data_IF_726737006037
#
_entry.id   IF_726737006037
#
_cell.length_a   1.000
_cell.length_b   1.000
_cell.length_c   1.000
_cell.angle_alpha   90.00
_cell.angle_beta   90.00
_cell.angle_gamma   90.00
#
_symmetry.space_group_name_H-M   'P 1'
#
loop_
_entity.id
_entity.type
_entity.pdbx_description
1 polymer ?
#
# COMPACT_ATOMS: atom_id res chain seq x y z
N UNK A 1 -0.44 -3.80 -19.28
CA UNK A 1 -0.28 -3.51 -18.30
C UNK A 1 0.23 -3.64 -16.91
N UNK A 2 0.93 -2.55 -16.21
CA UNK A 2 1.24 -2.91 -14.69
C UNK A 2 0.30 -3.22 -14.19
N UNK A 3 0.69 -4.09 -12.79
CA UNK A 3 -0.68 -4.83 -12.17
C UNK A 3 -1.31 -3.94 -10.86
N UNK A 4 -0.30 -2.69 -10.55
CA UNK A 4 -0.51 -1.37 -9.78
C UNK A 4 -1.56 -0.85 -10.43
N UNK A 5 -1.10 -0.35 -11.95
CA UNK A 5 -2.28 0.20 -12.76
C UNK A 5 -3.77 -0.30 -13.03
N UNK A 6 -3.70 -1.23 -13.03
CA UNK A 6 -4.64 -2.33 -13.08
C UNK A 6 -5.74 -2.47 -11.75
N UNK A 7 -4.80 -2.38 -10.53
CA UNK A 7 -5.51 -2.14 -9.14
C UNK A 7 -6.41 -0.71 -9.57
N UNK A 8 -5.59 0.19 -9.52
CA UNK A 8 -6.14 1.35 -9.76
C UNK A 8 -6.95 2.09 -11.02
N UNK A 9 -7.04 1.08 -11.44
CA UNK A 9 -7.63 1.52 -12.75
C UNK A 9 -9.13 2.28 -12.85
N UNK A 10 -9.74 1.59 -11.71
CA UNK A 10 -11.32 2.30 -11.15
C UNK A 10 -10.92 3.64 -10.56
N UNK A 11 -10.05 4.10 -9.60
CA UNK A 11 -9.99 5.06 -8.82
C UNK A 11 -9.23 4.44 -7.54
N UNK A 12 -9.26 5.03 -6.38
CA UNK A 12 -8.34 4.56 -5.09
C UNK A 12 -9.07 3.58 -4.68
N UNK A 13 -8.55 2.64 -4.12
CA UNK A 13 -8.44 1.18 -3.55
C UNK A 13 -9.58 1.16 -2.65
N UNK A 14 -10.61 0.55 -2.34
CA UNK A 14 -11.75 1.00 -1.64
C UNK A 14 -12.03 -0.18 -0.76
N UNK A 15 -10.68 -1.52 -0.92
CA UNK A 15 -10.93 -2.34 0.03
C UNK A 15 -9.53 -3.40 -0.56
N UNK A 16 -9.37 -4.62 0.59
CA UNK A 16 -8.53 -5.59 0.56
C UNK A 16 -8.59 -6.32 -0.77
N UNK A 17 -7.18 -6.55 -1.75
CA UNK A 17 -7.59 -6.84 -3.59
C UNK A 17 -7.90 -8.34 -3.29
N UNK A 18 -9.09 -9.20 -3.63
CA UNK A 18 -9.73 -10.25 -4.09
C UNK A 18 -8.38 -11.44 -4.27
N UNK A 19 -7.79 -11.31 -5.38
CA UNK A 19 -6.80 -11.43 -5.72
C UNK A 19 -5.43 -11.65 -5.32
N UNK A 20 -4.72 -13.07 -4.66
CA UNK A 20 -3.49 -13.02 -4.09
C UNK A 20 -2.31 -12.52 -5.10
N UNK A 21 -2.11 -12.44 -6.17
CA UNK A 21 -1.09 -11.45 -6.50
C UNK A 21 -1.18 -10.01 -6.32
N UNK A 22 -2.40 -9.11 -6.25
CA UNK A 22 -2.89 -8.08 -5.54
C UNK A 22 -2.44 -8.02 -4.67
N UNK A 23 -3.02 -9.26 -3.52
CA UNK A 23 -2.42 -8.90 -2.24
C UNK A 23 -0.96 -9.05 -1.77
N UNK A 24 -0.34 -9.95 -2.28
CA UNK A 24 1.32 -9.69 -2.67
C UNK A 24 2.05 -8.57 -3.23
N UNK A 25 0.92 -8.10 -4.07
CA UNK A 25 2.00 -6.92 -4.40
C UNK A 25 1.85 -5.75 -3.55
N UNK A 26 0.86 -5.31 -3.04
CA UNK A 26 -0.04 -4.33 -2.09
C UNK A 26 1.24 -4.41 -0.86
N UNK A 27 0.75 -6.24 0.06
CA UNK A 27 1.99 -6.04 1.15
C UNK A 27 3.12 -5.63 0.85
N UNK A 28 3.93 -6.20 0.04
CA UNK A 28 5.12 -5.48 -0.75
C UNK A 28 5.58 -3.95 -1.06
N UNK A 29 4.13 -3.54 -1.49
CA UNK A 29 4.93 -2.08 -1.30
C UNK A 29 4.65 -1.15 0.21
N UNK A 30 3.82 -1.82 0.72
CA UNK A 30 3.63 -1.71 2.22
C UNK A 30 4.75 -2.19 2.94
N UNK A 31 5.60 -2.98 3.28
CA UNK A 31 6.74 -3.83 3.49
C UNK A 31 7.96 -2.67 3.18
N UNK A 32 7.76 -2.44 2.15
CA UNK A 32 8.52 -1.33 1.26
C UNK A 32 8.88 0.27 1.67
N UNK A 33 7.69 0.17 2.99
CA UNK A 33 7.32 1.73 3.51
C UNK A 33 8.41 1.85 4.85
N UNK A 34 9.02 0.76 5.12
CA UNK A 34 9.96 -0.11 6.39
C UNK A 34 11.25 -0.49 6.00
N UNK A 35 12.63 0.92 7.03
CA UNK A 35 13.77 0.32 6.72
C UNK A 35 14.21 -1.06 7.50
N UNK A 36 15.30 -1.74 6.67
CA UNK A 36 15.51 -3.17 6.49
C UNK A 36 16.31 -3.10 8.40
N UNK A 37 16.77 -2.36 9.10
CA UNK A 37 17.71 -2.04 10.13
C UNK A 37 17.29 -1.13 11.21
N UNK A 38 16.04 -0.64 11.09
CA UNK A 38 15.30 -0.23 12.03
C UNK A 38 14.10 -0.80 13.09
N UNK A 39 14.15 -0.62 14.03
CA UNK A 39 13.07 -1.40 15.05
C UNK A 39 11.71 0.20 14.98
N UNK A 40 10.71 -0.45 14.60
CA UNK A 40 9.35 0.78 15.06
C UNK A 40 8.26 -0.04 16.16
N UNK A 41 8.15 0.88 16.79
CA UNK A 41 6.71 0.96 17.84
C UNK A 41 6.03 0.75 17.15
N UNK A 42 4.10 0.00 17.51
CA UNK A 42 3.29 -0.14 17.00
C UNK A 42 3.30 1.19 16.82
N UNK A 43 2.63 1.86 17.14
CA UNK A 43 2.30 3.66 17.10
C UNK A 43 3.36 4.39 15.55
N UNK A 44 4.68 4.04 15.62
CA UNK A 44 5.23 4.49 14.34
C UNK A 44 4.87 3.75 13.14
N UNK A 45 4.37 1.80 13.10
CA UNK A 45 3.89 1.48 12.33
C UNK A 45 2.12 1.75 11.88
N UNK A 46 1.67 2.10 12.89
CA UNK A 46 0.85 2.77 12.57
C UNK A 46 0.41 3.97 11.45
N UNK A 47 1.00 4.57 11.85
CA UNK A 47 1.20 6.36 11.67
C UNK A 47 1.88 6.02 10.13
N UNK A 48 3.00 5.20 9.60
CA UNK A 48 3.67 5.39 8.55
C UNK A 48 2.48 4.51 7.22
N UNK A 49 1.85 3.25 8.16
CA UNK A 49 0.69 2.90 7.16
C UNK A 49 -0.74 3.39 6.84
N UNK A 50 -1.04 4.29 7.58
CA UNK A 50 -2.05 5.12 7.88
C UNK A 50 -1.80 6.41 6.58
N UNK A 51 -0.77 6.79 6.63
CA UNK A 51 -0.03 7.98 5.96
C UNK A 51 -0.37 7.69 4.52
N UNK A 52 0.62 6.49 4.09
CA UNK A 52 0.93 6.04 3.06
C UNK A 52 -0.47 5.32 2.41
N UNK A 53 -1.23 4.60 3.22
CA UNK A 53 -2.64 4.49 2.54
C UNK A 53 -3.78 4.95 2.17
N UNK A 54 -3.40 6.57 3.06
CA UNK A 54 -4.67 8.01 2.95
C UNK A 54 -4.27 7.99 1.29
N UNK A 55 -2.60 8.26 1.13
CA UNK A 55 -2.57 8.80 -0.87
C UNK A 55 -3.10 7.60 -1.80
N UNK A 56 -3.90 6.84 -1.57
CA UNK A 56 -4.45 5.93 -2.77
C UNK A 56 -5.73 5.37 -2.54
N UNK A 57 -5.78 5.12 -1.15
CA UNK A 57 -6.78 4.58 -0.40
C UNK A 57 -8.53 5.28 -0.19
N UNK A 58 -9.62 4.76 -0.55
CA UNK A 58 -10.64 6.00 -0.15
C UNK A 58 -10.47 5.73 1.24
N UNK A 59 -11.52 6.69 1.64
CA UNK A 59 -11.80 6.99 3.53
C UNK A 59 -12.04 5.49 3.62
N UNK A 60 -13.07 4.88 3.60
CA UNK A 60 -13.39 3.31 4.14
C UNK A 60 -13.18 2.38 3.94
N UNK A 61 -11.49 2.30 2.86
CA UNK A 61 -10.70 1.66 2.72
C UNK A 61 -10.74 0.70 3.52
N UNK A 62 -9.04 0.04 3.05
CA UNK A 62 -8.37 -0.99 4.04
C UNK A 62 -7.49 -0.06 5.14
N UNK A 63 -7.86 -0.08 6.57
CA UNK A 63 -6.60 0.14 7.28
C UNK A 63 -6.18 -0.27 8.00
N UNK A 64 -4.91 1.21 8.03
CA UNK A 64 -3.68 0.33 8.97
C UNK A 64 -3.50 -0.74 9.83
N UNK A 65 -4.49 -0.51 10.77
CA UNK A 65 -4.55 -2.16 11.55
C UNK A 65 -4.40 -3.19 10.93
N UNK A 66 -5.29 -3.60 9.86
CA UNK A 66 -5.84 -4.67 9.18
C UNK A 66 -4.55 -4.36 8.22
N UNK A 67 -3.73 -3.59 7.50
CA UNK A 67 -2.70 -3.84 6.59
C UNK A 67 -1.57 -4.36 7.87
N UNK A 68 -1.53 -3.55 9.07
CA UNK A 68 -0.44 -4.15 10.52
C UNK A 68 -0.54 -5.83 10.00
N UNK A 69 -1.37 -6.57 10.27
CA UNK A 69 -1.63 -7.41 10.76
C UNK A 69 -1.58 -8.70 9.65
N UNK A 70 -1.96 -8.10 7.91
CA UNK A 70 -1.63 -8.59 6.71
C UNK A 70 0.14 -8.66 6.68
N UNK A 71 0.39 -7.54 7.36
CA UNK A 71 1.96 -8.20 6.51
C UNK A 71 2.44 -8.80 7.94
N UNK A 72 2.58 -8.83 9.03
CA UNK A 72 3.03 -10.28 10.51
C UNK A 72 2.27 -11.20 9.87
N UNK A 73 1.22 -11.54 8.96
CA UNK A 73 0.75 -12.87 8.75
C UNK A 73 1.91 -13.10 7.74
N UNK A 74 1.99 -12.46 6.45
CA UNK A 74 2.86 -12.40 4.79
C UNK A 74 4.23 -12.50 5.59
N UNK A 75 4.64 -12.64 7.10
CA UNK A 75 6.00 -12.32 7.35
C UNK A 75 7.02 -11.53 6.90
N UNK A 76 6.27 -10.04 6.60
CA UNK A 76 6.74 -9.29 5.84
C UNK A 76 7.31 -8.23 7.21
N UNK A 77 6.35 -8.43 8.14
CA UNK A 77 6.78 -7.13 9.54
C UNK A 77 7.19 -8.57 10.13
N UNK A 78 8.23 -8.35 11.40
CA UNK A 78 8.25 -9.96 12.49
C UNK A 78 8.04 -8.52 13.34
N UNK A 79 7.16 -9.28 14.64
CA UNK A 79 6.91 -8.55 15.65
C UNK A 79 7.21 -9.64 17.21
N UNK A 80 7.36 -8.19 17.81
CA UNK A 80 7.97 -9.57 19.29
C UNK A 80 6.89 -9.92 20.04
N UNK A 81 7.10 -10.97 20.67
CA UNK A 81 6.22 -11.62 21.67
C UNK A 81 5.10 -10.42 22.73
N UNK A 82 5.65 -9.20 23.06
CA UNK A 82 4.87 -8.47 23.86
C UNK A 82 3.95 -7.70 22.77
N UNK A 83 4.32 -7.74 21.20
CA UNK A 83 3.68 -7.30 20.40
C UNK A 83 4.14 -5.35 20.13
N UNK A 84 5.26 -4.93 20.88
CA UNK A 84 5.31 -3.49 21.08
C UNK A 84 6.49 -3.16 20.09
N UNK A 85 7.35 -4.18 19.57
CA UNK A 85 8.31 -3.85 18.55
C UNK A 85 8.43 -4.65 17.34
N UNK A 86 8.10 -3.65 16.06
CA UNK A 86 8.14 -4.26 14.65
C UNK A 86 9.26 -3.90 14.11
N UNK A 87 9.69 -5.19 12.91
CA UNK A 87 10.94 -4.86 12.14
C UNK A 87 10.71 -5.89 10.78
N UNK A 88 10.95 -4.91 9.73
CA UNK A 88 11.10 -5.58 8.20
C UNK A 88 11.73 -7.01 8.24
N UNK A 89 11.36 -7.70 7.82
CA UNK A 89 11.64 -8.87 7.69
C UNK A 89 13.14 -9.28 6.21
N UNK A 90 14.09 -9.91 6.88
CA UNK A 90 15.08 -9.63 5.04
C UNK A 90 14.94 -10.83 4.47
N UNK A 91 14.76 -10.74 3.15
CA UNK A 91 15.29 -9.49 2.06
C UNK A 91 13.47 -9.62 1.42
N UNK A 92 12.87 -8.44 1.89
CA UNK A 92 11.77 -8.02 0.90
C UNK A 92 11.87 -7.59 -0.33
N UNK A 93 11.76 -8.31 -1.07
CA UNK A 93 12.17 -7.59 -2.81
C UNK A 93 11.68 -6.09 -2.82
N UNK A 94 12.01 -5.80 -2.95
CA UNK A 94 11.89 -4.18 -3.12
C UNK A 94 10.75 -3.77 -4.35
N UNK A 95 9.43 -3.29 -4.46
CA UNK A 95 8.93 -3.01 -5.52
C UNK A 95 8.89 -1.30 -5.57
N UNK A 96 9.62 -0.89 -6.59
CA UNK A 96 9.95 0.67 -7.02
C UNK A 96 8.50 0.68 -8.28
N UNK A 97 7.58 1.12 -7.26
CA UNK A 97 6.52 1.82 -7.73
C UNK A 97 5.46 2.06 -6.38
N UNK A 98 5.20 3.70 -6.97
CA UNK A 98 4.80 4.25 -5.76
C UNK A 98 2.86 4.12 -6.19
N UNK A 99 2.00 3.98 -5.26
CA UNK A 99 0.55 3.78 -5.90
C UNK A 99 0.11 5.16 -6.00
N UNK A 100 0.11 6.04 -5.66
CA UNK A 100 0.13 7.42 -5.05
C UNK A 100 0.33 7.97 -6.71
N UNK A 101 1.53 8.09 -7.31
CA UNK A 101 1.97 8.82 -8.43
C UNK A 101 1.11 7.79 -9.46
N UNK A 102 0.91 6.66 -9.35
CA UNK A 102 0.21 5.46 -10.65
C UNK A 102 -1.42 6.53 -10.71
N UNK A 103 -1.55 6.70 -9.55
CA UNK A 103 -3.66 6.89 -9.40
C UNK A 103 -3.34 8.22 -9.79
N UNK A 104 -2.38 9.40 -9.64
CA UNK A 104 -2.60 10.75 -9.97
C UNK A 104 -2.15 10.81 -11.50
N UNK A 105 -1.58 9.68 -11.90
CA UNK A 105 -1.11 9.77 -13.27
C UNK A 105 -2.63 9.09 -13.98
N UNK A 106 -3.67 7.99 -13.38
CA UNK A 106 -4.61 7.47 -13.86
C UNK A 106 -5.77 9.26 -13.98
N UNK A 107 -5.50 9.92 -13.21
CA UNK A 107 -6.82 10.83 -12.56
C UNK A 107 -5.87 12.06 -13.74
N UNK A 108 -4.77 12.14 -14.54
CA UNK A 108 -4.37 13.35 -15.22
C UNK A 108 -4.88 12.76 -16.65
N UNK A 109 -5.08 11.42 -16.59
CA UNK A 109 -5.77 11.27 -18.28
C UNK A 109 -6.74 11.13 -18.27
N UNK A 110 -7.45 10.78 -17.41
CA UNK A 110 -8.89 11.13 -17.49
C UNK A 110 -9.59 12.56 -17.35
N UNK A 111 -8.82 13.24 -17.20
CA UNK A 111 -9.29 14.44 -16.75
C UNK A 111 -8.53 15.23 -17.92
N UNK A 112 -7.67 14.84 -19.08
CA UNK A 112 -7.19 15.23 -20.17
C UNK A 112 -8.47 14.49 -21.71
N UNK A 113 -8.85 13.45 -21.21
CA UNK A 113 -10.24 12.89 -22.36
C UNK A 113 -10.96 13.64 -22.31
N UNK A 114 -11.82 13.98 -20.54
CA UNK A 114 -12.90 14.87 -20.72
C UNK A 114 -12.34 16.45 -20.97
N UNK A 115 -11.41 16.91 -21.08
CA UNK A 115 -11.34 18.39 -22.06
C UNK A 115 -11.19 18.03 -24.05
N UNK A 116 -11.02 16.97 -24.20
CA UNK A 116 -11.10 16.85 -25.80
C UNK A 116 -12.46 16.22 -25.81
N UNK A 117 -13.11 15.51 -25.42
CA UNK A 117 -14.52 15.79 -25.80
C UNK A 117 -14.95 16.15 -24.94
N UNK A 118 -15.03 17.54 -24.81
CA UNK A 118 -16.10 18.68 -24.28
C UNK A 118 -16.64 19.24 -25.40
N UNK A 119 -17.73 19.87 -25.54
CA UNK A 119 -18.45 20.50 -26.54
C UNK A 119 -17.79 22.02 -26.94
#
# INVERSE_FOLDING_TARGET
>A
MNTLKRLLANGPLTGYPTRRADQNLLLRLAAGRFAARRSYTEAEVNEILRGWLATFCAPYGIDHVSMRRYLVDARLLARDTAGSTYRRAAPAQEVDADPAQVLAEIRRERAARKRQHAP
#
